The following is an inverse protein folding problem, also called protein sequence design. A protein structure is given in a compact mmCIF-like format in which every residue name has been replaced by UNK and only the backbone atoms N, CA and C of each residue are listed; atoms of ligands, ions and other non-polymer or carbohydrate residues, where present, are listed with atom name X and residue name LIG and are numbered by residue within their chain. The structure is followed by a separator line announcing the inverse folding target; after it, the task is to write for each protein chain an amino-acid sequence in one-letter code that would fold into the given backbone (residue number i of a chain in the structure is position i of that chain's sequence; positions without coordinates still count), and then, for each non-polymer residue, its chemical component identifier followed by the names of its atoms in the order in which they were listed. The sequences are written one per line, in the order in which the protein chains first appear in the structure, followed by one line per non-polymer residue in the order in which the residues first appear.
data_IF_900628115425
#
_entry.id   IF_900628115425
#
_cell.length_a   1.000
_cell.length_b   1.000
_cell.length_c   1.000
_cell.angle_alpha   90.00
_cell.angle_beta   90.00
_cell.angle_gamma   90.00
#
_symmetry.space_group_name_H-M   'P 1'
#
loop_
_entity.id
_entity.type
_entity.pdbx_description
1 polymer ?
#
# COMPACT_ATOMS: atom_id res chain seq x y z
N UNK A 1 -17.09 6.71 15.84
CA UNK A 1 -15.58 6.57 17.57
C UNK A 1 -14.36 6.89 17.02
N UNK A 2 -13.47 7.54 17.21
CA UNK A 2 -12.16 7.30 16.59
C UNK A 2 -11.27 6.18 17.23
N UNK A 3 -11.36 5.08 16.62
CA UNK A 3 -10.36 3.56 16.83
C UNK A 3 -8.82 4.38 17.67
N UNK A 4 -8.22 3.06 18.37
CA UNK A 4 -7.43 3.33 19.30
C UNK A 4 -6.20 2.72 18.03
N UNK A 5 -5.10 3.79 17.80
CA UNK A 5 -4.17 3.70 16.87
C UNK A 5 -3.36 3.43 18.07
N UNK A 6 -2.14 2.96 18.09
CA UNK A 6 -0.63 3.22 18.57
C UNK A 6 0.35 3.37 17.45
N UNK A 7 1.90 3.73 17.88
CA UNK A 7 2.48 3.63 17.08
C UNK A 7 2.99 1.94 16.44
N UNK A 8 3.65 1.84 15.23
CA UNK A 8 4.18 0.65 14.94
C UNK A 8 5.54 -0.20 15.71
N UNK A 9 5.43 -1.19 16.33
CA UNK A 9 6.23 -1.45 16.93
C UNK A 9 8.04 -1.28 16.00
N UNK A 10 7.72 -1.86 14.76
CA UNK A 10 8.63 -1.89 13.59
C UNK A 10 8.39 -0.53 13.08
N UNK A 11 8.93 0.64 13.11
CA UNK A 11 8.61 1.73 12.53
C UNK A 11 9.88 1.88 11.45
N UNK A 12 10.55 1.22 11.18
CA UNK A 12 11.07 1.06 10.32
C UNK A 12 10.67 0.48 8.99
N UNK A 13 10.01 -0.16 8.95
CA UNK A 13 9.43 -0.85 8.15
C UNK A 13 8.01 -0.48 7.62
N UNK A 14 7.86 0.25 8.74
CA UNK A 14 6.56 1.36 8.23
C UNK A 14 6.54 2.41 7.42
N UNK A 15 7.93 2.86 7.68
CA UNK A 15 8.67 4.03 6.98
C UNK A 15 9.10 3.21 5.57
N UNK A 16 9.69 2.28 5.20
CA UNK A 16 10.09 1.89 4.55
C UNK A 16 8.99 1.66 3.03
N UNK A 17 7.70 0.85 3.56
CA UNK A 17 6.82 0.67 2.64
C UNK A 17 5.64 2.09 2.49
N UNK A 18 6.00 2.94 3.63
CA UNK A 18 5.46 4.76 2.91
C UNK A 18 6.32 4.84 2.12
N UNK A 19 7.64 4.74 1.76
CA UNK A 19 8.79 5.32 1.18
C UNK A 19 8.07 4.55 -0.65
N UNK A 20 7.96 3.33 -0.17
CA UNK A 20 7.67 2.52 -1.62
C UNK A 20 6.26 3.13 -2.10
N UNK A 21 5.24 3.45 -1.14
CA UNK A 21 4.22 3.84 -1.69
C UNK A 21 4.24 5.78 -2.60
N UNK A 22 5.37 6.22 -1.71
CA UNK A 22 5.65 7.47 -2.19
C UNK A 22 6.43 7.74 -3.59
N UNK A 23 7.13 6.89 -3.87
CA UNK A 23 8.02 6.10 -5.30
C UNK A 23 6.99 6.44 -6.03
N UNK A 24 6.01 5.18 -6.06
CA UNK A 24 4.58 5.13 -7.20
C UNK A 24 4.07 6.43 -7.25
N UNK A 25 3.64 7.04 -6.20
CA UNK A 25 3.00 8.20 -6.47
C UNK A 25 3.82 9.67 -7.18
N UNK A 26 4.85 9.37 -7.25
CA UNK A 26 5.94 10.31 -7.77
C UNK A 26 5.98 10.12 -9.59
N UNK A 27 4.97 8.91 -9.94
CA UNK A 27 4.93 8.73 -11.27
C UNK A 27 4.20 9.12 -12.12
N UNK A 28 3.80 9.26 -13.62
CA UNK A 28 3.12 9.68 -14.24
C UNK A 28 2.30 8.41 -14.62
N UNK A 29 2.08 7.29 -14.18
CA UNK A 29 1.46 5.90 -14.02
C UNK A 29 0.25 5.97 -13.04
N UNK A 30 1.13 6.97 -11.88
CA UNK A 30 0.17 6.96 -10.65
C UNK A 30 -0.82 8.50 -10.80
N UNK A 31 0.26 9.22 -11.83
CA UNK A 31 -0.85 10.38 -12.03
C UNK A 31 -2.24 9.81 -12.93
N UNK A 32 -1.58 9.14 -14.19
CA UNK A 32 -3.25 8.78 -14.65
C UNK A 32 -3.81 7.67 -13.83
N UNK A 33 -3.70 7.11 -13.17
CA UNK A 33 -4.76 6.16 -12.12
C UNK A 33 -5.63 7.20 -10.82
N UNK A 34 -5.21 8.16 -11.00
CA UNK A 34 -6.05 9.04 -10.28
C UNK A 34 -6.83 9.79 -10.87
N UNK A 35 -6.50 10.02 -12.53
CA UNK A 35 -7.40 11.13 -13.06
C UNK A 35 -8.54 10.30 -13.11
N UNK A 36 -9.58 9.18 -12.89
CA UNK A 36 -10.34 8.51 -12.98
C UNK A 36 -10.68 7.85 -11.53
N UNK A 37 -10.63 8.70 -10.47
CA UNK A 37 -10.29 8.20 -9.18
C UNK A 37 -11.82 8.08 -8.53
N UNK A 38 -12.75 7.08 -8.33
CA UNK A 38 -13.82 7.12 -8.31
C UNK A 38 -14.51 7.60 -6.82
N UNK A 39 -13.45 8.08 -6.18
CA UNK A 39 -14.14 8.13 -4.48
C UNK A 39 -13.80 10.05 -4.52
N UNK A 40 -14.71 10.82 -4.57
CA UNK A 40 -14.48 12.34 -4.42
C UNK A 40 -13.91 13.20 -3.21
N UNK A 41 -12.52 13.76 -3.57
CA UNK A 41 -12.14 14.34 -3.24
C UNK A 41 -10.30 13.79 -2.81
N UNK A 42 -10.29 12.11 -2.83
CA UNK A 42 -9.30 11.88 -2.94
C UNK A 42 -8.31 11.68 -3.89
N UNK A 43 -7.46 12.81 -4.03
CA UNK A 43 -6.62 12.91 -5.12
C UNK A 43 -5.34 12.29 -4.74
N UNK A 44 -4.39 12.40 -6.19
CA UNK A 44 -3.14 11.93 -5.62
C UNK A 44 -2.14 12.68 -4.99
N UNK A 45 -2.55 13.79 -4.87
CA UNK A 45 -1.39 15.29 -4.26
C UNK A 45 -2.10 15.17 -2.63
N UNK A 46 -3.42 14.89 -2.46
CA UNK A 46 -3.78 14.50 -0.96
C UNK A 46 -3.12 13.26 -0.62
N UNK A 47 -3.53 12.40 -1.04
CA UNK A 47 -2.82 11.04 -0.56
C UNK A 47 -0.77 11.30 -0.46
N UNK A 48 -0.11 11.84 -1.44
CA UNK A 48 0.80 12.09 -1.46
C UNK A 48 1.08 12.68 -0.26
N UNK A 49 0.93 13.86 0.05
CA UNK A 49 0.79 14.73 1.00
C UNK A 49 0.70 14.02 2.84
N UNK A 50 -0.62 13.27 2.91
CA UNK A 50 -0.81 12.47 3.88
C UNK A 50 0.27 11.66 4.28
N UNK A 51 0.61 10.68 3.46
CA UNK A 51 1.84 9.45 3.82
C UNK A 51 3.11 10.61 3.95
N UNK A 52 3.49 11.51 3.36
CA UNK A 52 4.50 12.57 3.87
C UNK A 52 4.48 13.20 5.20
N UNK A 53 2.80 13.45 5.41
CA UNK A 53 3.01 13.66 7.33
C UNK A 53 2.79 12.55 7.99
N UNK A 54 2.17 11.71 7.45
CA UNK A 54 2.28 10.16 8.29
C UNK A 54 3.88 9.89 8.57
N UNK A 55 3.95 9.32 7.52
CA UNK A 55 6.16 9.26 7.75
C UNK A 55 6.66 9.89 8.86
N UNK A 56 6.21 11.27 8.84
CA UNK A 56 7.00 12.13 9.67
C UNK A 56 6.26 12.06 11.29
N UNK A 57 5.10 11.46 11.46
CA UNK A 57 4.57 10.94 12.83
C UNK A 57 5.30 10.03 12.87
N UNK A 58 5.61 8.79 12.05
CA UNK A 58 5.98 7.75 12.78
C UNK A 58 7.50 7.88 13.29
N UNK A 59 8.37 8.65 12.72
CA UNK A 59 9.61 9.13 12.79
C UNK A 59 9.54 9.75 14.17
N UNK A 60 8.93 11.10 14.60
CA UNK A 60 9.07 11.60 15.53
C UNK A 60 8.51 11.96 16.16
N UNK A 61 7.32 10.68 16.48
CA UNK A 61 6.04 10.96 17.91
C UNK A 61 6.52 9.96 18.55
N UNK A 62 6.68 10.50 20.19
CA UNK A 62 7.41 10.23 20.92
C UNK A 62 7.05 8.55 21.93
N UNK A 63 5.82 8.45 21.98
CA UNK A 63 4.86 7.81 22.23
C UNK A 63 3.54 7.66 21.66
N UNK A 64 2.52 6.48 21.95
CA UNK A 64 1.49 6.66 21.34
C UNK A 64 0.28 7.64 21.83
N UNK A 65 0.12 8.39 22.55
CA UNK A 65 -0.47 8.83 22.54
C UNK A 65 -0.45 10.32 22.06
N UNK A 66 0.86 10.60 21.83
CA UNK A 66 1.37 11.72 21.00
C UNK A 66 1.22 11.35 19.53
N UNK A 67 1.55 10.54 19.14
CA UNK A 67 1.21 9.91 17.60
C UNK A 67 -0.81 9.67 17.24
N UNK A 68 -1.37 9.30 18.39
CA UNK A 68 -2.61 8.99 18.33
C UNK A 68 -3.48 10.93 18.51
N UNK A 69 -2.97 11.35 19.31
CA UNK A 69 -2.98 12.67 19.20
C UNK A 69 -3.07 13.69 17.92
N UNK A 70 -1.80 13.47 17.41
CA UNK A 70 -1.72 14.09 16.08
C UNK A 70 -2.58 13.03 14.81
N UNK A 71 -2.36 12.00 14.80
CA UNK A 71 -3.41 11.76 14.21
C UNK A 71 -4.74 12.11 13.97
N UNK A 72 -5.39 12.12 15.33
CA UNK A 72 -6.86 13.08 15.58
C UNK A 72 -7.14 14.00 15.15
N UNK A 73 -5.83 15.07 14.92
CA UNK A 73 -5.87 16.57 14.65
C UNK A 73 -5.88 16.52 13.46
N UNK A 74 -5.08 15.93 12.67
CA UNK A 74 -4.44 15.74 11.28
C UNK A 74 -5.17 15.07 10.08
N UNK A 75 -5.82 14.14 10.19
CA UNK A 75 -5.86 13.26 9.54
C UNK A 75 -7.85 13.01 9.79
N UNK A 76 -8.43 12.69 8.41
CA UNK A 76 -9.99 11.79 8.58
C UNK A 76 -9.63 10.68 8.33
N UNK A 77 -9.99 9.32 9.13
CA UNK A 77 -10.15 8.16 8.96
C UNK A 77 -11.81 7.96 8.39
N UNK A 78 -12.21 6.66 7.29
CA UNK A 78 -12.60 6.45 6.89
C UNK A 78 -12.39 4.97 6.98
N UNK A 79 -13.66 4.41 7.62
CA UNK A 79 -14.20 3.27 8.05
C UNK A 79 -14.87 2.57 6.60
N UNK A 80 -14.44 1.31 6.28
CA UNK A 80 -14.96 0.63 5.45
C UNK A 80 -16.28 0.18 5.95
N UNK A 81 -16.96 0.08 4.89
CA UNK A 81 -18.05 -0.55 5.12
C UNK A 81 -18.83 -1.92 5.31
N UNK A 82 -17.92 -2.67 5.32
CA UNK A 82 -17.82 -4.58 4.71
C UNK A 82 -18.52 -4.74 3.37
N UNK A 83 -18.07 -5.92 3.31
CA UNK A 83 -18.86 -7.32 2.63
C UNK A 83 -20.59 -6.95 2.54
N UNK A 84 -20.97 -6.25 3.94
CA UNK A 84 -22.64 -6.65 4.24
C UNK A 84 -22.74 -5.69 4.74
N UNK A 85 -22.28 -4.26 4.52
CA UNK A 85 -22.47 -2.96 5.24
C UNK A 85 -22.34 -2.32 6.69
N UNK A 86 -22.30 -4.18 7.05
CA UNK A 86 -21.64 -3.82 8.97
C UNK A 86 -20.84 -4.11 9.15
N UNK A 87 -19.46 -3.70 8.08
CA UNK A 87 -17.95 -3.42 8.53
C UNK A 87 -17.63 -4.96 8.22
N UNK A 88 -17.88 -5.90 8.23
CA UNK A 88 -17.54 -7.39 7.77
C UNK A 88 -16.34 -7.29 6.10
N UNK A 89 -15.24 -7.73 7.18
CA UNK A 89 -13.89 -7.84 6.16
C UNK A 89 -13.56 -9.00 6.19
N UNK A 90 -13.31 -9.50 5.26
CA UNK A 90 -12.29 -10.96 4.40
C UNK A 90 -10.74 -10.37 4.42
N UNK A 91 -9.95 -11.33 5.41
CA UNK A 91 -8.42 -10.83 5.43
C UNK A 91 -7.88 -12.31 4.78
N UNK A 92 -7.14 -11.97 3.44
CA UNK A 92 -6.59 -12.71 2.93
C UNK A 92 -4.82 -12.58 2.99
N UNK A 93 -3.99 -13.67 2.66
CA UNK A 93 -2.92 -13.61 2.50
C UNK A 93 -2.55 -14.17 0.96
N UNK A 94 -1.17 -13.21 0.46
CA UNK A 94 -0.13 -13.64 -1.20
C UNK A 94 0.64 -13.51 -0.42
N UNK A 95 2.01 -14.26 -1.19
CA UNK A 95 3.36 -14.11 -0.78
C UNK A 95 3.82 -14.41 -2.37
N UNK A 96 5.14 -13.76 -2.57
CA UNK A 96 5.71 -13.90 -3.23
C UNK A 96 6.94 -15.45 -3.14
N UNK A 97 6.33 -16.64 -3.88
CA UNK A 97 7.01 -17.55 -4.16
C UNK A 97 8.51 -17.65 -4.72
N UNK A 98 9.63 -18.17 -3.98
CA UNK A 98 10.46 -18.33 -4.41
C UNK A 98 11.21 -20.10 -5.28
N UNK A 99 11.48 -20.03 -6.59
CA UNK A 99 11.80 -21.13 -6.97
C UNK A 99 13.12 -20.84 -7.78
N UNK A 100 14.17 -21.91 -7.51
CA UNK A 100 15.07 -22.32 -8.51
C UNK A 100 14.82 -22.77 -10.28
N UNK A 101 15.95 -22.11 -10.90
CA UNK A 101 15.47 -22.05 -12.29
C UNK A 101 16.62 -21.66 -12.78
N UNK A 102 16.38 -22.33 -14.58
CA UNK A 102 17.50 -22.51 -15.17
C UNK A 102 16.94 -21.61 -16.20
N UNK A 103 18.31 -20.98 -16.61
CA UNK A 103 17.73 -20.16 -18.44
C UNK A 103 18.05 -20.99 -19.55
N UNK A 104 18.64 -21.95 -19.23
CA UNK A 104 18.71 -23.34 -20.51
C UNK A 104 17.63 -24.57 -19.77
N UNK A 105 17.02 -24.51 -21.03
CA UNK A 105 15.90 -26.32 -20.39
C UNK A 105 16.88 -27.27 -20.05
N UNK A 106 16.92 -28.49 -19.08
CA UNK A 106 17.68 -29.55 -18.79
C UNK A 106 16.78 -30.53 -18.08
N UNK A 107 17.19 -31.92 -18.02
CA UNK A 107 15.96 -32.74 -17.68
C UNK A 107 15.33 -32.58 -16.77
N UNK A 108 15.71 -31.44 -15.36
CA UNK A 108 15.43 -30.84 -14.13
C UNK A 108 14.58 -29.56 -14.51
N UNK A 109 15.21 -29.04 -14.80
CA UNK A 109 14.25 -27.63 -15.51
C UNK A 109 13.85 -27.51 -16.61
N UNK A 110 12.34 -28.32 -17.05
CA UNK A 110 12.22 -28.46 -18.30
C UNK A 110 10.28 -27.36 -18.48
N UNK A 111 10.27 -26.85 -17.32
CA UNK A 111 9.05 -26.28 -17.20
C UNK A 111 9.24 -24.63 -17.44
N UNK A 112 9.29 -24.00 -18.92
CA UNK A 112 9.46 -23.08 -19.17
C UNK A 112 8.44 -21.83 -18.48
N UNK A 113 9.05 -20.14 -17.92
CA UNK A 113 8.35 -19.25 -17.74
C UNK A 113 7.76 -18.65 -18.96
N UNK A 114 6.88 -18.53 -19.43
CA UNK A 114 6.29 -17.77 -21.04
C UNK A 114 6.24 -15.96 -20.49
N UNK A 115 7.10 -15.64 -21.39
CA UNK A 115 6.88 -13.81 -21.46
C UNK A 115 5.11 -13.87 -22.14
N UNK A 116 4.02 -12.59 -22.29
CA UNK A 116 3.38 -12.44 -22.89
C UNK A 116 3.45 -12.59 -24.45
N UNK A 117 2.82 -13.51 -25.13
CA UNK A 117 3.01 -13.64 -26.43
C UNK A 117 2.52 -12.52 -27.55
N UNK A 118 3.25 -12.06 -28.26
CA UNK A 118 2.86 -10.69 -29.11
C UNK A 118 1.41 -10.75 -29.46
N UNK A 119 0.90 -12.05 -30.25
CA UNK A 119 -0.34 -12.13 -30.47
C UNK A 119 -1.30 -12.25 -29.79
N UNK A 120 -1.54 -11.95 -28.48
CA UNK A 120 -2.13 -12.61 -27.20
C UNK A 120 -3.04 -10.64 -27.59
N UNK A 121 -4.08 -10.78 -27.76
CA UNK A 121 -4.80 -9.40 -27.63
C UNK A 121 -5.47 -9.13 -26.49
N UNK A 122 -5.65 -7.90 -26.31
CA UNK A 122 -5.75 -6.74 -24.75
C UNK A 122 -6.87 -5.95 -25.06
#
# INVERSE_FOLDING_TARGET
MWPQLTLPENRGALTQAINHSLTYLATPKAAADYQDYLVPGVTRDRVYRSLQRLRQLVANSPNDQAFQSALRREFVLYESVGSDGEGTVAYTGYFEPQYRASAVPTAEYRYPLYRRPPTLET
#
